data_IF_043062926932
#
_entry.id   IF_043062926932
#
_cell.length_a   1.000
_cell.length_b   1.000
_cell.length_c   1.000
_cell.angle_alpha   90.00
_cell.angle_beta   90.00
_cell.angle_gamma   90.00
#
_symmetry.space_group_name_H-M   'P 1'
#
loop_
_entity.id
_entity.type
_entity.pdbx_description
1 polymer ?
#
# COMPACT_ATOMS: atom_id res chain seq x y z
N UNK A 1 -55.91 13.42 18.06
CA UNK A 1 -55.21 13.00 19.36
C UNK A 1 -54.98 11.25 18.80
N UNK A 2 -55.07 10.93 17.87
CA UNK A 2 -53.90 9.33 17.36
C UNK A 2 -52.89 9.42 16.23
N UNK A 3 -53.17 10.99 16.00
CA UNK A 3 -51.84 11.63 14.64
C UNK A 3 -50.51 11.80 15.10
N UNK A 4 -50.91 12.38 16.27
CA UNK A 4 -49.60 13.02 17.45
C UNK A 4 -48.75 11.86 18.15
N UNK A 5 -49.34 10.71 18.41
CA UNK A 5 -48.98 9.67 18.64
C UNK A 5 -48.10 8.75 17.79
N UNK A 6 -48.35 8.55 16.68
CA UNK A 6 -47.96 7.71 15.46
C UNK A 6 -46.34 9.27 15.18
N UNK A 7 -46.61 10.24 15.00
CA UNK A 7 -45.31 10.86 14.82
C UNK A 7 -44.22 10.96 16.55
N UNK A 8 -44.60 10.79 17.35
CA UNK A 8 -43.89 10.95 18.37
C UNK A 8 -43.41 9.05 18.59
N UNK A 9 -43.99 8.06 18.06
CA UNK A 9 -43.44 6.79 17.75
C UNK A 9 -42.20 6.43 16.70
N UNK A 10 -42.49 7.17 15.31
CA UNK A 10 -41.46 7.52 14.47
C UNK A 10 -40.06 8.34 14.61
N UNK A 11 -40.52 9.12 15.85
CA UNK A 11 -39.17 10.24 15.81
C UNK A 11 -38.23 9.48 16.73
N UNK A 12 -39.01 8.29 17.89
CA UNK A 12 -38.11 7.67 18.77
C UNK A 12 -37.68 6.49 18.19
N UNK A 13 -38.10 5.87 16.96
CA UNK A 13 -37.60 4.85 16.72
C UNK A 13 -36.61 5.36 15.84
N UNK A 14 -36.73 6.53 15.13
CA UNK A 14 -35.60 6.88 14.47
C UNK A 14 -34.05 7.38 14.80
N UNK A 15 -34.46 8.24 16.34
CA UNK A 15 -33.57 8.19 17.27
C UNK A 15 -32.45 6.40 17.75
N UNK A 16 -33.36 5.84 18.15
CA UNK A 16 -32.58 4.92 18.57
C UNK A 16 -32.15 4.21 17.57
N UNK A 17 -32.08 4.18 16.01
CA UNK A 17 -31.21 3.75 15.12
C UNK A 17 -29.82 4.78 14.85
N UNK A 18 -29.57 5.79 15.10
CA UNK A 18 -28.73 6.40 15.63
C UNK A 18 -27.85 6.18 16.94
N UNK A 19 -28.45 5.39 17.50
CA UNK A 19 -27.43 5.26 18.64
C UNK A 19 -25.95 4.21 18.48
N UNK A 20 -26.50 3.15 17.38
CA UNK A 20 -26.17 2.31 16.94
C UNK A 20 -24.51 2.22 16.04
N UNK A 21 -23.90 3.34 16.11
CA UNK A 21 -22.77 3.83 15.49
C UNK A 21 -21.77 4.38 16.06
N UNK A 22 -21.81 4.35 17.70
CA UNK A 22 -20.69 4.79 18.18
C UNK A 22 -19.97 3.30 18.40
N UNK A 23 -19.23 2.37 17.37
CA UNK A 23 -18.09 1.17 17.86
C UNK A 23 -16.89 2.55 18.49
N UNK A 24 -16.58 1.82 19.19
CA UNK A 24 -15.20 2.12 19.89
C UNK A 24 -14.23 1.73 18.90
N UNK A 25 -13.75 2.45 18.11
CA UNK A 25 -12.28 2.19 17.33
C UNK A 25 -11.53 1.38 17.73
N UNK A 26 -11.19 0.19 18.09
CA UNK A 26 -10.44 -0.40 18.70
C UNK A 26 -9.02 -0.29 18.02
N UNK A 27 -7.80 -1.07 18.44
CA UNK A 27 -6.35 -0.81 17.67
C UNK A 27 -6.50 -2.16 16.86
N UNK A 28 -7.41 -3.00 16.50
CA UNK A 28 -7.28 -4.15 15.77
C UNK A 28 -8.62 -3.68 14.49
N UNK A 29 -9.71 -2.95 14.77
CA UNK A 29 -10.63 -2.04 13.53
C UNK A 29 -9.68 -1.51 13.32
N UNK A 30 -8.97 -0.52 13.40
CA UNK A 30 -7.69 0.84 13.10
C UNK A 30 -6.54 -0.21 11.94
N UNK A 31 -6.53 -1.25 12.73
CA UNK A 31 -5.77 -1.85 11.54
C UNK A 31 -6.03 -2.89 11.06
N UNK A 32 -7.12 -2.90 10.78
CA UNK A 32 -7.74 -3.76 9.30
C UNK A 32 -7.79 -2.57 8.08
N UNK A 33 -8.18 -1.28 9.22
CA UNK A 33 -8.28 -0.21 8.09
C UNK A 33 -7.02 -0.16 7.12
N UNK A 34 -6.38 0.15 8.12
CA UNK A 34 -4.84 0.18 7.89
C UNK A 34 -4.40 -0.82 6.40
N UNK A 35 -5.10 -2.17 6.95
CA UNK A 35 -4.34 -3.11 5.92
C UNK A 35 -5.11 -3.05 4.36
N UNK A 36 -6.41 -2.46 4.44
CA UNK A 36 -7.14 -2.27 3.31
C UNK A 36 -6.11 -1.06 2.38
N UNK A 37 -6.28 -0.09 3.14
CA UNK A 37 -5.46 1.44 2.70
C UNK A 37 -4.25 2.05 2.90
N UNK A 38 -3.17 0.73 3.23
CA UNK A 38 -1.84 1.35 3.44
C UNK A 38 -1.37 1.78 2.17
N UNK A 39 -1.14 2.99 1.53
CA UNK A 39 -0.32 3.26 0.33
C UNK A 39 1.46 2.26 0.28
N UNK A 40 1.66 2.31 1.60
CA UNK A 40 3.72 1.59 1.95
C UNK A 40 3.30 -0.03 1.96
N UNK A 41 2.18 -0.47 2.26
CA UNK A 41 1.56 -1.92 2.54
C UNK A 41 1.45 -2.46 1.26
N UNK A 42 0.60 -1.20 0.23
CA UNK A 42 -0.15 -1.70 -1.42
C UNK A 42 1.69 -1.81 -1.97
N UNK A 43 2.58 -0.98 -1.74
CA UNK A 43 3.92 -0.83 -2.42
C UNK A 43 4.67 -1.53 -2.13
N UNK A 44 4.91 -2.00 -0.84
CA UNK A 44 5.56 -3.16 -0.35
C UNK A 44 4.92 -4.72 -1.14
N UNK A 45 3.59 -4.85 -0.93
CA UNK A 45 3.29 -6.10 -1.79
C UNK A 45 3.33 -6.14 -3.60
N UNK A 46 3.15 -4.86 -4.23
CA UNK A 46 3.42 -4.93 -5.80
C UNK A 46 5.43 -5.32 -5.66
N UNK A 47 6.24 -4.60 -4.77
CA UNK A 47 7.58 -5.61 -4.71
C UNK A 47 7.77 -6.55 -4.45
N UNK A 48 6.70 -7.00 -3.61
CA UNK A 48 7.08 -8.74 -3.24
C UNK A 48 6.65 -9.35 -4.83
N UNK A 49 5.37 -8.72 -5.29
CA UNK A 49 5.17 -9.74 -6.72
C UNK A 49 5.78 -9.22 -7.73
N UNK A 50 6.48 -8.35 -7.54
CA UNK A 50 7.86 -8.02 -9.13
C UNK A 50 8.76 -9.07 -8.44
N UNK A 51 8.96 -9.24 -6.88
CA UNK A 51 10.57 -10.00 -6.71
C UNK A 51 10.07 -11.45 -7.26
N UNK A 52 8.66 -12.08 -6.89
CA UNK A 52 8.60 -13.64 -6.99
C UNK A 52 8.60 -14.40 -8.51
N UNK A 53 8.58 -13.12 -9.14
CA UNK A 53 8.65 -13.57 -10.76
C UNK A 53 10.35 -13.61 -11.28
N UNK A 54 11.26 -13.56 -10.50
CA UNK A 54 12.79 -13.71 -10.61
C UNK A 54 13.30 -15.24 -10.58
N UNK A 55 11.59 -16.30 -9.88
CA UNK A 55 11.64 -17.64 -9.93
C UNK A 55 11.15 -17.68 -11.50
N UNK A 56 10.17 -17.39 -11.60
CA UNK A 56 9.75 -17.90 -13.28
C UNK A 56 10.71 -17.40 -14.27
N UNK A 57 11.79 -15.99 -13.86
CA UNK A 57 12.95 -16.00 -15.06
C UNK A 57 13.36 -16.85 -14.91
N UNK A 58 14.18 -17.30 -13.72
CA UNK A 58 14.99 -18.08 -13.54
C UNK A 58 14.58 -19.37 -14.67
N UNK A 59 13.15 -19.86 -14.16
CA UNK A 59 12.69 -20.95 -14.98
C UNK A 59 12.80 -20.84 -16.92
N UNK A 60 12.71 -19.71 -17.27
CA UNK A 60 12.55 -19.44 -18.71
C UNK A 60 13.70 -19.54 -19.39
N UNK A 61 15.15 -19.75 -18.61
CA UNK A 61 15.99 -19.59 -18.99
C UNK A 61 16.79 -21.54 -18.88
N UNK A 62 15.80 -21.87 -18.55
CA UNK A 62 15.67 -23.87 -19.10
C UNK A 62 14.40 -24.27 -19.90
N UNK A 63 14.22 -23.12 -20.32
CA UNK A 63 12.80 -23.91 -21.25
C UNK A 63 13.43 -23.42 -22.54
N UNK A 64 12.58 -23.94 -23.70
CA UNK A 64 12.76 -23.60 -25.54
C UNK A 64 12.72 -22.18 -25.48
N UNK A 65 13.47 -21.70 -26.53
CA UNK A 65 13.50 -20.25 -26.69
C UNK A 65 12.93 -20.33 -28.31
N UNK A 66 11.97 -19.50 -28.82
CA UNK A 66 11.33 -19.47 -30.03
C UNK A 66 11.55 -18.41 -30.06
N UNK A 67 12.57 -18.06 -31.70
CA UNK A 67 12.63 -16.97 -32.45
C UNK A 67 12.20 -16.95 -33.36
N UNK A 68 11.74 -15.66 -33.67
CA UNK A 68 10.88 -15.50 -35.70
C UNK A 68 11.57 -13.89 -35.83
N UNK A 69 12.04 -13.98 -37.30
CA UNK A 69 12.77 -12.97 -37.44
C UNK A 69 12.57 -13.07 -38.91
N UNK A 70 12.43 -11.25 -39.74
CA UNK A 70 12.31 -10.56 -40.93
C UNK A 70 13.08 -10.28 -41.15
N UNK A 71 13.78 -9.82 -42.60
CA UNK A 71 14.74 -8.71 -42.52
C UNK A 71 13.79 -8.71 -44.02
N UNK A 72 14.32 -6.98 -45.02
CA UNK A 72 14.18 -7.27 -46.51
C UNK A 72 15.29 -5.75 -46.42
N UNK A 73 15.89 -6.43 -47.71
CA UNK A 73 16.91 -5.82 -47.93
C UNK A 73 16.61 -4.89 -49.50
N UNK A 74 16.62 -3.64 -49.29
CA UNK A 74 16.83 -3.20 -50.56
C UNK A 74 18.71 -2.83 -51.34
N UNK A 75 18.60 -3.79 -52.55
CA UNK A 75 20.32 -3.89 -52.87
C UNK A 75 20.00 -3.48 -54.63
N UNK A 76 21.04 -2.55 -54.56
CA UNK A 76 21.45 -1.71 -55.88
C UNK A 76 22.84 -2.51 -56.51
N UNK A 77 22.89 -2.82 -57.72
CA UNK A 77 23.87 -3.49 -58.39
C UNK A 77 24.43 -2.36 -59.51
N UNK A 78 26.02 -1.57 -59.22
CA UNK A 78 26.21 -1.08 -59.90
C UNK A 78 27.62 -1.36 -60.58
N UNK A 79 27.76 -1.45 -62.29
CA UNK A 79 29.29 -1.35 -62.86
C UNK A 79 29.42 -0.27 -63.50
N UNK A 80 30.96 0.36 -63.40
CA UNK A 80 31.25 1.43 -64.08
C UNK A 80 30.65 2.72 -63.68
N UNK A 81 30.21 2.84 -62.40
CA UNK A 81 28.61 3.99 -61.95
C UNK A 81 27.32 4.04 -62.42
N UNK A 82 26.94 2.97 -63.70
CA UNK A 82 25.85 2.79 -63.97
C UNK A 82 25.16 1.85 -63.25
N UNK A 83 23.62 2.43 -62.70
CA UNK A 83 22.98 1.30 -62.70
C UNK A 83 22.68 0.28 -63.18
N UNK A 84 22.83 -0.48 -63.21
CA UNK A 84 22.70 -2.28 -63.79
C UNK A 84 21.41 -2.87 -63.13
N UNK A 85 20.83 -3.33 -61.98
CA UNK A 85 19.94 -3.49 -61.26
C UNK A 85 19.62 -3.09 -60.16
N UNK A 86 18.20 -3.58 -59.72
CA UNK A 86 17.61 -2.87 -58.36
C UNK A 86 16.69 -4.12 -57.90
N UNK A 87 17.03 -4.51 -56.84
CA UNK A 87 15.86 -5.50 -56.22
C UNK A 87 16.10 -5.91 -55.24
N UNK A 88 15.30 -6.10 -54.55
CA UNK A 88 14.03 -6.04 -52.97
C UNK A 88 14.68 -7.62 -52.53
N UNK A 89 15.16 -7.30 -51.50
CA UNK A 89 15.66 -9.59 -50.99
C UNK A 89 14.49 -9.38 -49.80
N UNK A 90 14.03 -10.63 -49.72
CA UNK A 90 13.19 -10.48 -48.23
C UNK A 90 13.85 -11.72 -47.71
N UNK A 91 13.99 -12.05 -46.17
CA UNK A 91 13.88 -12.96 -45.96
C UNK A 91 13.19 -13.34 -44.41
N UNK A 92 12.89 -14.65 -44.19
CA UNK A 92 11.78 -14.89 -43.20
C UNK A 92 12.91 -16.71 -42.50
N UNK A 93 12.79 -15.94 -41.33
CA UNK A 93 13.36 -17.30 -40.74
C UNK A 93 12.66 -17.41 -38.94
N UNK A 94 12.48 -18.65 -38.65
CA UNK A 94 12.09 -19.11 -37.32
C UNK A 94 13.38 -20.00 -37.10
N UNK A 95 13.83 -20.06 -35.56
CA UNK A 95 14.41 -21.06 -34.94
C UNK A 95 13.64 -21.26 -33.36
N UNK A 96 14.61 -22.37 -33.19
CA UNK A 96 13.97 -23.02 -31.95
C UNK A 96 15.31 -23.55 -31.11
N UNK A 97 15.32 -22.97 -30.07
CA UNK A 97 16.65 -23.30 -29.12
C UNK A 97 16.54 -23.51 -28.13
N UNK A 98 16.67 -25.15 -27.86
CA UNK A 98 16.60 -25.94 -26.05
C UNK A 98 17.68 -26.23 -25.84
N UNK A 99 18.44 -26.01 -24.38
CA UNK A 99 19.62 -25.53 -23.78
C UNK A 99 18.84 -27.22 -23.36
N UNK A 100 19.58 -28.08 -23.25
CA UNK A 100 20.03 -29.73 -22.83
C UNK A 100 20.85 -29.21 -21.84
N UNK A 101 21.91 -29.13 -21.46
CA UNK A 101 22.87 -29.10 -20.28
C UNK A 101 23.09 -28.08 -20.25
N UNK A 102 22.84 -26.98 -19.15
CA UNK A 102 23.43 -25.49 -19.21
C UNK A 102 23.46 -25.30 -17.79
N UNK A 103 24.69 -25.83 -17.00
CA UNK A 103 24.49 -25.70 -15.26
C UNK A 103 24.71 -23.87 -14.92
N UNK A 104 25.17 -22.68 -16.02
CA UNK A 104 25.05 -21.42 -16.01
C UNK A 104 23.53 -21.51 -15.58
N UNK A 105 22.81 -21.45 -16.41
CA UNK A 105 21.33 -21.73 -16.42
C UNK A 105 20.48 -22.59 -15.33
N UNK A 106 21.25 -23.61 -14.60
CA UNK A 106 20.77 -24.31 -13.50
C UNK A 106 20.77 -23.28 -12.58
N UNK A 107 22.30 -22.49 -12.32
CA UNK A 107 22.45 -21.40 -11.13
C UNK A 107 21.75 -20.34 -11.16
N UNK A 108 21.34 -19.75 -12.23
CA UNK A 108 20.26 -18.78 -12.96
C UNK A 108 18.82 -19.04 -12.21
N UNK A 109 18.15 -20.21 -12.21
CA UNK A 109 17.35 -20.48 -11.60
C UNK A 109 17.37 -20.65 -9.90
N UNK A 110 18.50 -21.05 -9.39
CA UNK A 110 18.48 -21.12 -8.16
C UNK A 110 18.81 -19.98 -7.30
N UNK A 111 19.50 -18.91 -8.20
CA UNK A 111 19.24 -17.56 -7.26
C UNK A 111 18.18 -16.93 -7.81
N UNK A 112 17.25 -17.17 -8.69
CA UNK A 112 15.69 -16.95 -9.23
C UNK A 112 15.08 -17.20 -7.86
N UNK A 113 15.37 -18.56 -7.44
CA UNK A 113 14.62 -18.81 -6.56
C UNK A 113 14.50 -18.15 -4.94
N UNK A 114 15.98 -17.94 -4.67
CA UNK A 114 16.27 -17.30 -3.37
C UNK A 114 15.66 -15.72 -3.36
N UNK A 115 16.13 -15.42 -4.43
CA UNK A 115 15.74 -13.56 -4.56
C UNK A 115 14.44 -14.27 -4.97
N UNK A 116 13.04 -14.70 -5.16
CA UNK A 116 11.96 -14.98 -4.66
C UNK A 116 11.83 -15.05 -3.18
N UNK A 117 12.54 -16.38 -2.48
CA UNK A 117 12.23 -16.44 -1.27
C UNK A 117 12.79 -14.80 -0.19
N UNK A 118 13.57 -14.26 -0.63
CA UNK A 118 14.05 -12.85 0.03
C UNK A 118 13.04 -11.84 -0.04
N UNK A 119 12.42 -11.82 -1.50
CA UNK A 119 11.47 -10.91 -1.57
C UNK A 119 9.97 -11.04 -0.70
N UNK A 120 9.87 -12.67 -0.08
CA UNK A 120 8.56 -12.79 0.79
C UNK A 120 9.28 -12.51 2.19
N UNK A 121 10.28 -13.42 2.11
CA UNK A 121 10.74 -12.32 3.89
C UNK A 121 10.72 -10.66 3.64
N UNK A 122 11.17 -10.05 2.76
CA UNK A 122 10.96 -8.34 2.93
C UNK A 122 9.57 -8.29 3.07
N UNK A 123 8.73 -8.85 2.39
CA UNK A 123 7.13 -8.62 2.70
C UNK A 123 6.55 -8.99 4.09
N UNK A 124 7.17 -9.90 4.32
CA UNK A 124 6.74 -10.23 6.07
C UNK A 124 7.21 -9.16 6.72
N UNK A 125 8.45 -8.56 6.49
CA UNK A 125 9.22 -7.39 7.50
C UNK A 125 8.40 -6.40 7.56
N UNK A 126 7.81 -6.23 6.48
CA UNK A 126 7.11 -5.00 5.77
C UNK A 126 5.50 -5.42 6.62
N UNK A 127 4.78 -6.34 6.75
CA UNK A 127 3.51 -6.75 7.63
C UNK A 127 3.71 -6.58 8.55
N UNK A 128 4.99 -6.83 9.39
CA UNK A 128 5.20 -6.52 11.03
C UNK A 128 5.51 -4.75 11.27
N UNK A 129 6.41 -4.05 10.47
CA UNK A 129 6.61 -2.76 10.11
C UNK A 129 5.16 -1.92 10.07
N UNK A 130 4.39 -2.01 9.85
CA UNK A 130 2.70 -1.74 9.15
C UNK A 130 2.20 -2.52 10.57
N UNK A 131 2.29 -3.30 11.66
CA UNK A 131 1.49 -3.50 12.89
C UNK A 131 2.03 -2.11 14.01
N UNK A 132 3.59 -2.34 13.62
CA UNK A 132 3.85 -1.56 15.18
C UNK A 132 4.06 0.10 14.32
N UNK A 133 3.64 0.34 13.30
CA UNK A 133 3.53 1.65 12.68
C UNK A 133 1.84 2.31 13.58
N UNK A 134 0.99 1.40 12.94
CA UNK A 134 -0.45 1.43 13.07
C UNK A 134 -0.66 1.50 14.85
N UNK A 135 -0.20 0.51 15.64
CA UNK A 135 -0.10 0.84 16.74
C UNK A 135 0.47 1.79 17.78
N UNK A 136 1.14 2.25 17.38
CA UNK A 136 2.41 4.02 17.86
C UNK A 136 1.36 5.04 17.46
N UNK A 137 0.94 4.83 16.17
CA UNK A 137 0.37 6.29 15.86
C UNK A 137 -1.40 6.05 16.34
N UNK A 138 -1.36 4.64 17.15
CA UNK A 138 -2.88 4.86 17.81
C UNK A 138 -2.85 5.33 19.33
N UNK A 139 -1.72 4.84 19.70
CA UNK A 139 -1.04 5.43 21.33
C UNK A 139 -1.22 6.65 21.14
N UNK A 140 -0.49 7.11 20.25
CA UNK A 140 -0.24 8.52 19.89
C UNK A 140 -1.34 9.66 20.17
N UNK A 141 -2.38 9.40 19.30
CA UNK A 141 -3.62 9.59 19.11
C UNK A 141 -3.83 9.44 20.78
N UNK A 142 -4.44 8.42 21.06
CA UNK A 142 -4.96 8.46 22.62
C UNK A 142 -3.94 9.19 23.60
N UNK A 143 -2.69 9.76 23.79
CA UNK A 143 -2.35 9.94 24.53
C UNK A 143 -2.03 11.76 24.66
N UNK A 144 -2.19 11.81 22.94
CA UNK A 144 -2.62 12.86 22.69
C UNK A 144 -3.96 13.80 23.52
N UNK A 145 -5.38 12.48 23.34
CA UNK A 145 -6.65 12.73 23.78
C UNK A 145 -6.37 13.30 25.60
N UNK A 146 -5.61 12.49 25.88
CA UNK A 146 -5.32 12.02 27.50
C UNK A 146 -4.69 13.64 27.86
N UNK A 147 -3.82 14.54 27.43
CA UNK A 147 -3.21 15.40 27.34
C UNK A 147 -3.99 16.70 27.11
N UNK A 148 -5.02 16.66 26.55
CA UNK A 148 -5.92 17.14 26.10
C UNK A 148 -6.69 17.78 27.42
N UNK A 149 -7.66 16.76 27.73
CA UNK A 149 -8.34 16.05 28.80
C UNK A 149 -7.33 16.81 29.98
N UNK A 150 -6.53 16.59 30.76
CA UNK A 150 -5.55 17.13 31.57
C UNK A 150 -5.42 18.89 31.69
N UNK A 151 -5.09 19.13 30.57
CA UNK A 151 -4.84 20.48 29.95
C UNK A 151 -6.32 21.24 30.52
N UNK A 152 -7.12 20.67 29.98
CA UNK A 152 -8.63 21.34 30.20
C UNK A 152 -8.91 21.29 31.64
N UNK A 153 -8.89 20.21 32.70
CA UNK A 153 -9.10 19.70 34.14
C UNK A 153 -8.34 21.02 34.70
N UNK A 154 -7.30 21.38 34.49
CA UNK A 154 -6.42 22.02 34.47
C UNK A 154 -6.93 24.00 34.34
N UNK A 155 -7.20 24.01 33.11
CA UNK A 155 -7.48 25.46 32.77
C UNK A 155 -8.90 25.59 33.95
N UNK A 156 -9.96 24.08 33.52
CA UNK A 156 -11.01 24.92 34.85
C UNK A 156 -10.45 25.05 36.13
N UNK A 157 -9.44 24.38 36.67
CA UNK A 157 -8.83 24.46 38.47
C UNK A 157 -8.74 26.07 38.55
N UNK A 158 -7.54 26.66 37.37
CA UNK A 158 -7.44 27.89 36.92
C UNK A 158 -8.04 28.65 37.47
N UNK A 159 -9.03 28.41 36.73
CA UNK A 159 -10.46 29.40 36.41
C UNK A 159 -11.41 29.60 37.63
N UNK A 160 -11.41 28.40 38.30
CA UNK A 160 -12.04 28.44 39.97
C UNK A 160 -11.23 29.22 40.93
N UNK A 161 -9.89 29.28 40.72
CA UNK A 161 -9.15 29.84 41.36
C UNK A 161 -8.79 31.32 41.18
N UNK A 162 -9.14 32.03 39.86
CA UNK A 162 -9.15 32.91 40.17
C UNK A 162 -10.95 33.75 40.42
N UNK A 163 -11.93 33.50 40.11
CA UNK A 163 -12.80 33.27 40.18
C UNK A 163 -13.29 33.79 42.13
N UNK A 164 -12.42 32.54 42.55
CA UNK A 164 -12.52 32.51 44.02
C UNK A 164 -11.56 33.97 44.65
N UNK A 165 -10.68 34.12 43.53
CA UNK A 165 -9.78 34.92 44.40
C UNK A 165 -10.46 36.49 44.37
N UNK A 166 -11.03 36.99 42.72
CA UNK A 166 -11.78 38.21 42.67
C UNK A 166 -13.08 37.97 43.76
N UNK A 167 -13.61 37.16 44.31
CA UNK A 167 -14.74 37.42 45.17
C UNK A 167 -14.19 37.63 46.40
N UNK A 168 -12.75 36.81 46.85
CA UNK A 168 -12.29 37.36 48.45
C UNK A 168 -11.96 38.94 47.98
N UNK A 169 -11.83 39.17 46.85
CA UNK A 169 -10.90 40.81 46.87
C UNK A 169 -12.11 41.80 46.90
N UNK A 170 -13.26 41.14 46.01
CA UNK A 170 -14.43 42.04 46.75
C UNK A 170 -15.01 42.24 47.28
N UNK A 171 -14.77 41.52 48.43
CA UNK A 171 -15.35 41.31 49.80
C UNK A 171 -14.41 42.02 50.81
N UNK A 172 -13.07 42.12 50.51
CA UNK A 172 -12.10 42.77 51.17
C UNK A 172 -11.44 42.24 51.52
N UNK A 173 -11.50 40.63 51.49
CA UNK A 173 -10.23 39.55 52.06
C UNK A 173 -9.20 39.42 51.77
N UNK A 174 -8.71 40.43 50.30
CA UNK A 174 -7.55 40.28 49.90
C UNK A 174 -7.66 41.61 49.70
N UNK A 175 -6.27 41.57 49.68
CA UNK A 175 -5.15 42.56 48.73
C UNK A 175 -4.79 42.27 47.55
#
# INVERSE_FOLDING_TARGET
>A
MYLFKKFSLSISLLLLTLAGFLKSENLSDVYELALKNDPLLRAAEATYRAGKENKSQGIAGLLPTLSIGGSTNWNEYRVEEQLQDQYNSNSYYGNINQPIFRLDKWFQFERGTALSESAEAEFAYQQQETMIRVASAYFNVLNSFDNLNAAEAEEKAIQRQKDLAKKRFDVGLAA
#
